data_IF_055345408189
#
_entry.id   IF_055345408189
#
_cell.length_a   1.000
_cell.length_b   1.000
_cell.length_c   1.000
_cell.angle_alpha   90.00
_cell.angle_beta   90.00
_cell.angle_gamma   90.00
#
_symmetry.space_group_name_H-M   'P 1'
#
loop_
_entity.id
_entity.type
_entity.pdbx_description
1 polymer ?
#
# COMPACT_ATOMS: atom_id res chain seq x y z
N UNK A 1 9.27 10.42 8.52
CA UNK A 1 10.09 10.98 7.16
C UNK A 1 11.39 12.07 7.69
N UNK A 2 12.32 11.87 6.75
CA UNK A 2 13.13 12.53 7.38
C UNK A 2 13.32 14.51 7.16
N UNK A 3 12.26 14.48 6.15
CA UNK A 3 11.87 15.86 5.62
C UNK A 3 10.88 16.26 6.15
N UNK A 4 10.03 15.78 6.74
CA UNK A 4 8.88 16.28 7.78
C UNK A 4 9.20 17.63 8.37
N UNK A 5 10.35 18.14 8.64
CA UNK A 5 11.03 19.34 9.55
C UNK A 5 11.61 19.71 8.04
N UNK A 6 11.60 21.05 7.96
CA UNK A 6 12.71 21.41 6.95
C UNK A 6 13.49 21.98 7.25
N UNK A 7 14.47 21.92 8.16
CA UNK A 7 15.74 22.21 9.10
C UNK A 7 16.70 20.81 9.07
N UNK A 8 15.71 19.74 9.35
CA UNK A 8 16.23 18.30 9.83
C UNK A 8 17.38 17.97 8.99
N UNK A 9 16.87 17.98 7.57
CA UNK A 9 17.97 17.14 6.44
C UNK A 9 19.03 18.17 6.80
N UNK A 10 19.41 19.82 6.55
CA UNK A 10 20.40 20.73 6.88
C UNK A 10 21.38 20.13 8.09
N UNK A 11 20.65 20.11 9.34
CA UNK A 11 21.32 19.88 10.77
C UNK A 11 22.31 18.03 10.34
N UNK A 12 21.38 17.25 9.35
CA UNK A 12 21.93 16.30 8.97
C UNK A 12 23.15 16.24 8.49
N UNK A 13 23.57 17.18 7.19
CA UNK A 13 24.22 17.06 6.36
C UNK A 13 25.68 18.10 7.05
N UNK A 14 24.83 18.93 8.67
CA UNK A 14 26.14 19.72 8.80
C UNK A 14 26.94 18.72 9.99
N UNK A 15 26.59 17.62 10.56
CA UNK A 15 26.73 16.72 11.01
C UNK A 15 27.54 15.39 10.33
N UNK A 16 26.76 15.38 9.65
CA UNK A 16 27.95 14.80 8.08
C UNK A 16 29.33 15.21 8.17
N UNK A 17 29.01 16.38 7.47
CA UNK A 17 30.18 17.39 7.48
C UNK A 17 31.10 17.56 8.88
N UNK A 18 30.91 17.65 9.42
CA UNK A 18 31.79 17.52 10.99
C UNK A 18 32.46 16.19 11.18
N UNK A 19 31.75 15.35 10.27
CA UNK A 19 33.06 14.29 10.30
C UNK A 19 31.84 12.79 11.22
N UNK A 20 30.94 12.94 11.43
CA UNK A 20 30.22 12.10 12.00
C UNK A 20 29.66 11.47 11.16
N UNK A 21 29.63 10.19 11.33
CA UNK A 21 28.85 8.77 10.41
C UNK A 21 27.70 8.75 10.73
N UNK A 22 26.91 8.91 9.60
CA UNK A 22 25.65 8.61 10.04
C UNK A 22 24.68 7.20 9.35
N UNK A 23 23.88 6.46 9.99
CA UNK A 23 23.12 5.50 9.27
C UNK A 23 21.98 6.08 9.15
N UNK A 24 20.92 6.45 7.95
CA UNK A 24 19.69 7.15 8.42
C UNK A 24 18.45 6.17 7.48
N UNK A 25 17.96 5.11 8.45
CA UNK A 25 16.65 4.68 8.10
C UNK A 25 15.49 5.07 8.15
N UNK A 26 15.14 5.52 6.71
CA UNK A 26 13.69 6.00 6.08
C UNK A 26 12.66 4.57 5.98
N UNK A 27 11.78 5.32 6.64
CA UNK A 27 10.29 4.57 6.68
C UNK A 27 9.09 4.96 5.61
N UNK A 28 9.49 7.16 5.02
CA UNK A 28 8.62 7.07 4.01
C UNK A 28 9.68 8.44 3.83
N UNK A 29 9.73 8.59 2.49
CA UNK A 29 9.74 9.78 1.73
C UNK A 29 8.75 10.76 1.62
N UNK A 30 9.50 12.26 1.30
CA UNK A 30 8.52 13.25 0.78
C UNK A 30 8.09 13.10 -0.37
N UNK A 31 9.22 12.78 -1.35
CA UNK A 31 8.65 12.56 -2.66
C UNK A 31 7.74 11.39 -2.72
N UNK A 32 7.39 10.52 -2.10
CA UNK A 32 6.22 9.73 -2.30
C UNK A 32 4.69 10.14 -1.91
N UNK A 33 4.55 10.78 -2.49
CA UNK A 33 3.29 11.44 -2.32
C UNK A 33 3.05 12.75 -1.34
N UNK A 34 4.03 13.65 -0.86
CA UNK A 34 3.85 14.11 0.60
C UNK A 34 4.60 15.37 -0.14
N UNK A 35 4.09 16.62 -0.95
CA UNK A 35 4.28 17.28 -1.56
C UNK A 35 4.91 19.01 -0.66
N UNK A 36 4.15 18.80 0.23
CA UNK A 36 4.49 19.88 1.55
C UNK A 36 5.50 19.56 2.57
N UNK A 37 5.86 18.53 2.51
CA UNK A 37 7.08 17.95 2.94
C UNK A 37 8.73 18.10 2.15
N UNK A 38 8.24 18.15 0.92
CA UNK A 38 9.34 17.94 -0.47
C UNK A 38 9.65 19.66 -0.28
N UNK A 39 10.89 19.83 -0.05
CA UNK A 39 11.80 20.81 -0.14
C UNK A 39 12.88 20.44 -0.93
N UNK A 40 12.89 21.61 -2.28
CA UNK A 40 13.82 21.03 -3.48
C UNK A 40 15.34 21.29 -2.77
N UNK A 41 15.59 22.12 -2.33
CA UNK A 41 16.36 23.05 -2.05
C UNK A 41 17.69 22.25 -0.86
N UNK A 42 16.76 20.92 -0.22
CA UNK A 42 17.33 20.51 0.93
C UNK A 42 17.96 19.26 0.60
N UNK A 43 19.00 18.74 0.68
CA UNK A 43 19.64 17.58 0.04
C UNK A 43 20.08 16.47 1.16
N UNK A 44 20.39 15.54 0.41
CA UNK A 44 19.90 13.91 1.92
C UNK A 44 20.70 14.22 1.90
N UNK A 45 21.57 14.20 3.27
CA UNK A 45 23.32 13.67 3.61
C UNK A 45 23.79 13.12 2.50
N UNK A 46 25.24 13.72 1.83
CA UNK A 46 26.24 12.76 0.96
C UNK A 46 26.85 11.86 2.11
N UNK A 47 27.77 10.92 1.32
CA UNK A 47 28.58 10.49 2.18
C UNK A 47 27.99 9.60 3.41
N UNK A 48 26.74 8.95 3.41
CA UNK A 48 26.19 8.69 4.71
C UNK A 48 25.51 7.25 4.34
N UNK A 49 25.40 6.30 4.84
CA UNK A 49 24.90 5.00 4.82
C UNK A 49 23.25 5.11 5.31
N UNK A 50 22.15 4.67 4.19
CA UNK A 50 20.92 4.59 4.49
C UNK A 50 20.16 3.70 4.65
N UNK A 51 19.21 3.05 5.06
CA UNK A 51 18.63 1.78 5.58
C UNK A 51 16.73 2.25 4.91
N UNK A 52 16.38 1.44 4.55
CA UNK A 52 14.81 1.02 4.02
C UNK A 52 14.31 0.07 4.23
N UNK A 53 12.59 0.07 4.46
CA UNK A 53 12.23 -1.34 4.93
C UNK A 53 11.18 -2.22 3.97
N UNK A 54 11.57 -1.84 2.63
CA UNK A 54 10.62 -2.69 2.08
C UNK A 54 11.68 -2.58 0.53
N UNK A 55 11.87 -3.51 -0.56
CA UNK A 55 12.51 -3.77 -1.79
C UNK A 55 12.22 -2.56 -2.41
N UNK A 56 10.71 -2.19 -3.23
CA UNK A 56 10.20 -1.13 -3.61
C UNK A 56 11.42 0.43 -3.07
N UNK A 57 11.91 0.77 -2.16
CA UNK A 57 12.30 1.97 -1.70
C UNK A 57 14.04 1.28 -1.99
N UNK A 58 14.32 0.21 -1.63
CA UNK A 58 15.86 -0.32 -2.13
C UNK A 58 16.35 -0.14 -3.37
N UNK A 59 15.71 -0.52 -4.74
CA UNK A 59 15.44 -0.39 -5.77
C UNK A 59 15.08 0.84 -6.46
N UNK A 60 14.54 1.80 -5.58
CA UNK A 60 14.18 3.47 -5.92
C UNK A 60 15.48 4.34 -5.50
N UNK A 61 16.06 4.06 -4.39
CA UNK A 61 17.35 4.38 -3.90
C UNK A 61 18.84 4.21 -4.66
N UNK A 62 18.89 2.85 -5.17
CA UNK A 62 19.73 2.77 -6.14
C UNK A 62 19.41 3.21 -7.59
N UNK A 63 18.50 3.41 -8.01
CA UNK A 63 18.54 3.70 -9.28
C UNK A 63 18.62 5.26 -9.17
N UNK A 64 18.65 5.92 -7.79
CA UNK A 64 18.79 7.39 -7.47
C UNK A 64 19.93 8.00 -6.72
N UNK A 65 20.99 6.64 -7.23
CA UNK A 65 22.25 7.36 -6.73
C UNK A 65 22.75 6.44 -5.51
N UNK A 66 22.23 5.68 -4.83
CA UNK A 66 23.06 5.08 -3.57
C UNK A 66 23.37 4.10 -4.03
N UNK A 67 24.58 3.09 -3.47
CA UNK A 67 25.29 2.06 -3.82
C UNK A 67 24.92 0.68 -2.56
N UNK A 68 25.52 -0.24 -3.41
CA UNK A 68 24.80 -1.41 -2.17
C UNK A 68 25.67 -1.13 -0.97
N UNK A 69 26.91 -0.36 -1.04
CA UNK A 69 27.90 -0.67 0.22
C UNK A 69 27.09 0.23 1.39
N UNK A 70 26.51 1.22 0.54
CA UNK A 70 25.66 2.13 1.59
C UNK A 70 24.37 2.19 1.71
N UNK A 71 23.83 1.59 1.06
CA UNK A 71 22.07 1.03 0.77
C UNK A 71 21.68 -0.17 2.16
N UNK A 72 21.11 -0.20 2.97
CA UNK A 72 20.89 -1.35 3.70
C UNK A 72 19.79 -1.97 3.40
N UNK A 73 18.88 -2.64 3.56
CA UNK A 73 17.71 -3.34 3.29
C UNK A 73 17.14 -3.80 4.90
N UNK A 74 16.52 -3.34 5.89
CA UNK A 74 16.52 -3.57 7.20
C UNK A 74 14.98 -3.84 6.89
N UNK A 75 14.51 -4.80 6.76
CA UNK A 75 12.84 -4.55 6.96
C UNK A 75 12.02 -4.71 8.28
N UNK A 76 10.86 -4.51 8.83
CA UNK A 76 10.86 -4.17 10.52
C UNK A 76 10.58 -5.86 10.58
N UNK A 77 10.34 -6.02 12.46
CA UNK A 77 10.07 -7.15 12.73
C UNK A 77 8.72 -7.00 12.80
N UNK A 78 8.09 -8.47 12.88
CA UNK A 78 6.87 -8.64 12.64
C UNK A 78 6.38 -9.37 14.40
N UNK A 79 5.11 -9.32 14.97
CA UNK A 79 5.22 -9.44 16.16
C UNK A 79 4.13 -10.81 15.85
N UNK A 80 4.26 -12.35 16.03
CA UNK A 80 3.92 -13.48 16.15
C UNK A 80 2.38 -12.93 16.88
N UNK A 81 1.20 -13.38 16.13
CA UNK A 81 -0.08 -12.93 16.89
C UNK A 81 -0.67 -14.08 17.79
N UNK A 82 0.11 -15.92 17.32
CA UNK A 82 -0.44 -16.29 18.17
C UNK A 82 -1.65 -16.97 18.28
N UNK A 83 -2.83 -16.76 17.50
CA UNK A 83 -4.16 -16.79 17.48
C UNK A 83 -4.45 -18.44 17.74
N UNK A 84 -5.39 -18.78 19.06
CA UNK A 84 -5.45 -19.86 18.91
C UNK A 84 -7.30 -20.15 18.46
N UNK A 85 -7.45 -20.96 17.40
CA UNK A 85 -8.28 -21.49 16.65
C UNK A 85 -9.69 -21.93 17.54
N UNK A 86 -10.33 -20.91 17.73
CA UNK A 86 -11.46 -20.71 18.04
C UNK A 86 -12.62 -21.02 17.26
N UNK A 87 -13.33 -22.19 17.14
CA UNK A 87 -14.31 -23.29 16.21
C UNK A 87 -15.39 -22.10 16.68
N UNK A 88 -16.13 -21.06 16.15
CA UNK A 88 -17.71 -20.39 16.60
C UNK A 88 -17.73 -19.75 15.37
N UNK A 89 -18.99 -20.13 15.01
CA UNK A 89 -19.91 -18.92 14.08
C UNK A 89 -19.52 -18.21 13.31
N UNK A 90 -18.28 -17.80 13.72
CA UNK A 90 -17.63 -16.49 13.00
C UNK A 90 -17.26 -16.60 11.79
N UNK A 91 -17.49 -18.36 10.92
CA UNK A 91 -16.58 -18.07 9.43
C UNK A 91 -17.68 -16.63 8.63
N UNK A 92 -18.57 -16.33 9.05
CA UNK A 92 -18.72 -15.02 8.28
C UNK A 92 -18.21 -13.70 8.23
N UNK A 93 -17.24 -13.65 8.66
CA UNK A 93 -16.65 -12.59 8.78
C UNK A 93 -15.27 -12.35 8.46
N UNK A 94 -15.37 -11.34 7.02
CA UNK A 94 -13.69 -10.74 6.95
C UNK A 94 -13.29 -9.74 6.95
N UNK A 95 -12.39 -9.97 7.87
CA UNK A 95 -11.89 -8.77 8.53
C UNK A 95 -10.52 -7.61 7.77
N UNK A 96 -10.86 -6.25 7.17
CA UNK A 96 -10.02 -5.64 6.66
C UNK A 96 -9.54 -5.27 8.24
N UNK A 97 -7.90 -5.44 8.35
CA UNK A 97 -7.65 -4.94 9.72
C UNK A 97 -6.67 -3.37 9.62
N UNK A 98 -7.46 -2.31 9.12
CA UNK A 98 -7.14 -1.18 8.59
C UNK A 98 -7.44 0.49 9.18
N UNK A 99 -7.28 0.85 9.78
CA UNK A 99 -7.71 2.32 9.60
C UNK A 99 -8.27 2.83 8.58
N UNK A 100 -9.34 3.11 7.95
CA UNK A 100 -10.13 3.79 6.80
C UNK A 100 -9.59 4.71 6.20
N UNK A 101 -8.02 4.97 6.05
CA UNK A 101 -7.72 5.90 5.15
C UNK A 101 -7.74 5.94 4.04
N UNK A 102 -7.87 6.58 2.97
CA UNK A 102 -7.93 6.69 1.75
C UNK A 102 -7.21 5.78 1.16
N UNK A 103 -5.88 5.43 1.08
CA UNK A 103 -4.49 4.97 0.80
C UNK A 103 -4.94 3.79 0.58
N UNK A 104 -5.91 2.78 1.61
CA UNK A 104 -6.46 1.58 1.94
C UNK A 104 -7.32 0.88 1.00
N UNK A 105 -7.69 2.03 0.29
CA UNK A 105 -8.91 1.70 -0.77
C UNK A 105 -9.75 0.89 -0.40
N UNK A 106 -10.50 1.95 0.56
CA UNK A 106 -11.90 0.90 1.18
C UNK A 106 -12.73 0.66 -0.09
N UNK A 107 -13.16 1.63 -0.93
CA UNK A 107 -13.91 1.22 -2.47
C UNK A 107 -13.62 -0.10 -2.67
N UNK A 108 -12.21 -0.85 -3.23
CA UNK A 108 -12.11 -1.53 -3.58
C UNK A 108 -12.52 -2.74 -2.91
N UNK A 109 -12.24 -2.83 -1.58
CA UNK A 109 -13.15 -3.76 -0.47
C UNK A 109 -14.58 -3.57 -0.32
N UNK A 110 -14.75 -2.94 -0.85
CA UNK A 110 -16.21 -2.66 -0.58
C UNK A 110 -17.04 -3.77 -2.11
N UNK A 111 -16.10 -3.01 -3.13
CA UNK A 111 -16.37 -3.70 -4.41
C UNK A 111 -16.17 -5.83 -4.59
N UNK A 112 -15.48 -5.34 -3.65
CA UNK A 112 -15.31 -7.20 -3.82
C UNK A 112 -16.21 -7.99 -2.11
N UNK A 113 -16.88 -7.16 -1.82
CA UNK A 113 -17.69 -7.86 -0.80
C UNK A 113 -19.24 -8.21 -1.31
N UNK A 114 -19.28 -7.29 -2.79
CA UNK A 114 -20.79 -7.76 -3.53
C UNK A 114 -20.47 -9.34 -3.99
N UNK A 115 -20.00 -9.65 -4.04
CA UNK A 115 -19.09 -11.05 -4.36
C UNK A 115 -19.11 -12.11 -3.19
N UNK A 116 -19.16 -11.64 -2.51
CA UNK A 116 -19.33 -13.03 -1.37
C UNK A 116 -20.63 -13.89 -1.58
N UNK A 117 -20.22 -14.93 -1.32
CA UNK A 117 -21.53 -15.94 -1.27
C UNK A 117 -22.11 -16.75 -0.26
N UNK A 118 -21.32 -16.83 0.93
CA UNK A 118 -22.03 -17.55 2.38
C UNK A 118 -22.05 -16.15 3.62
N UNK A 119 -23.08 -15.48 3.00
CA UNK A 119 -23.50 -14.06 3.60
C UNK A 119 -22.36 -13.38 4.37
N UNK A 120 -21.06 -13.51 3.68
CA UNK A 120 -19.96 -12.76 5.15
C UNK A 120 -20.60 -11.32 5.24
N UNK A 121 -19.87 -10.96 5.66
CA UNK A 121 -19.76 -9.47 5.99
C UNK A 121 -18.46 -9.07 5.74
N UNK A 122 -18.21 -7.64 5.44
CA UNK A 122 -16.69 -7.02 5.08
C UNK A 122 -16.61 -6.62 6.70
N UNK A 123 -15.48 -6.54 7.67
CA UNK A 123 -15.73 -5.34 8.76
C UNK A 123 -13.70 -4.69 8.79
N UNK A 124 -14.42 -3.61 8.76
CA UNK A 124 -13.15 -2.60 9.15
C UNK A 124 -13.04 -1.90 10.07
N UNK A 125 -11.84 -2.16 10.42
CA UNK A 125 -11.54 -1.80 12.20
C UNK A 125 -11.77 -0.47 12.82
N UNK A 126 -10.55 0.45 11.97
CA UNK A 126 -10.61 1.64 13.24
C UNK A 126 -10.75 2.72 11.57
N UNK A 127 -11.33 3.57 12.53
CA UNK A 127 -11.75 5.17 11.78
C UNK A 127 -10.46 5.94 11.76
N UNK A 128 -10.72 6.72 10.19
CA UNK A 128 -9.02 7.63 10.27
C UNK A 128 -8.92 8.50 11.36
N UNK A 129 -7.63 9.27 11.24
CA UNK A 129 -7.29 10.78 12.32
C UNK A 129 -7.00 11.73 11.46
N UNK A 130 -6.96 11.84 10.17
CA UNK A 130 -6.82 13.25 9.43
C UNK A 130 -8.13 13.74 8.50
N UNK A 131 -8.42 15.02 8.66
CA UNK A 131 -9.30 15.22 8.43
C UNK A 131 -10.17 14.95 6.97
N UNK A 132 -9.15 14.96 6.24
CA UNK A 132 -9.55 14.59 4.52
C UNK A 132 -9.84 13.28 4.40
N UNK A 133 -9.13 12.24 5.15
CA UNK A 133 -9.73 10.85 5.30
C UNK A 133 -10.79 10.44 6.15
N UNK A 134 -11.31 11.54 7.55
CA UNK A 134 -12.62 11.71 8.23
C UNK A 134 -13.57 11.71 6.79
N UNK A 135 -13.40 12.70 6.41
CA UNK A 135 -14.86 13.03 4.94
C UNK A 135 -14.88 11.93 4.20
N UNK A 136 -14.02 11.66 3.73
CA UNK A 136 -14.19 9.74 2.68
C UNK A 136 -14.91 9.07 3.45
N UNK A 137 -14.03 8.48 4.54
CA UNK A 137 -14.66 7.34 5.86
C UNK A 137 -16.15 7.98 5.76
N UNK A 138 -16.72 8.61 6.23
CA UNK A 138 -18.10 9.37 6.53
C UNK A 138 -18.67 9.26 5.22
N UNK A 139 -18.50 9.49 3.62
CA UNK A 139 -18.44 9.38 2.57
C UNK A 139 -19.16 7.65 1.84
N UNK A 140 -17.99 7.01 2.78
CA UNK A 140 -17.93 5.96 2.20
C UNK A 140 -19.39 4.79 3.44
N UNK A 141 -19.43 5.29 5.00
CA UNK A 141 -20.19 4.69 5.54
C UNK A 141 -21.52 5.20 5.10
N UNK A 142 -22.24 6.55 4.48
CA UNK A 142 -23.85 7.07 4.02
C UNK A 142 -24.11 5.91 2.68
N UNK A 143 -22.44 6.00 2.04
CA UNK A 143 -22.77 5.12 0.84
C UNK A 143 -23.19 3.54 1.23
N UNK A 144 -22.99 3.22 2.03
CA UNK A 144 -22.97 1.72 2.52
C UNK A 144 -24.65 1.50 3.00
N UNK A 145 -24.98 2.43 3.89
CA UNK A 145 -26.05 2.60 4.30
C UNK A 145 -27.70 2.71 3.35
N UNK A 146 -27.00 4.08 2.76
CA UNK A 146 -27.78 4.37 1.80
C UNK A 146 -28.02 3.00 0.50
N UNK A 147 -27.32 1.94 0.23
CA UNK A 147 -27.42 1.12 -0.53
C UNK A 147 -27.22 -0.35 -0.42
N UNK A 148 -27.62 -0.11 1.10
CA UNK A 148 -27.73 -1.30 2.13
C UNK A 148 -26.97 -2.55 2.15
N UNK A 149 -25.77 -2.43 2.34
CA UNK A 149 -24.48 -3.25 1.74
C UNK A 149 -24.10 -4.03 3.14
N UNK A 150 -23.74 -4.85 3.19
CA UNK A 150 -23.09 -5.98 4.02
C UNK A 150 -21.99 -5.19 4.47
N UNK A 151 -21.87 -4.05 5.30
CA UNK A 151 -20.22 -3.71 5.88
C UNK A 151 -20.43 -3.48 7.08
N UNK A 152 -19.21 -3.36 7.77
CA UNK A 152 -19.56 -2.67 8.84
C UNK A 152 -18.12 -2.42 9.60
N UNK A 153 -17.99 -1.22 9.97
CA UNK A 153 -16.97 -0.03 10.15
C UNK A 153 -16.73 0.00 11.58
N UNK A 154 -15.86 0.44 11.92
CA UNK A 154 -15.05 0.92 13.23
C UNK A 154 -15.08 -0.26 14.47
N UNK A 155 -15.71 -1.75 13.75
CA UNK A 155 -15.22 -2.97 14.49
C UNK A 155 -13.83 -2.95 15.97
N UNK A 156 -13.08 -2.63 15.77
CA UNK A 156 -12.29 -2.47 16.39
C UNK A 156 -12.03 -1.62 17.44
N UNK A 157 -12.81 -0.46 17.36
CA UNK A 157 -13.25 0.32 18.72
C UNK A 157 -13.49 -0.11 19.85
N UNK A 158 -14.41 -1.58 19.79
CA UNK A 158 -15.02 -2.12 20.63
C UNK A 158 -14.71 -3.32 21.11
N UNK A 159 -13.82 -4.23 20.03
CA UNK A 159 -13.25 -5.52 20.38
C UNK A 159 -12.00 -5.38 20.16
N UNK A 160 -11.30 -6.24 20.52
CA UNK A 160 -9.93 -6.76 20.67
C UNK A 160 -9.44 -7.28 19.85
N UNK A 161 -8.24 -6.40 19.14
CA UNK A 161 -7.84 -6.66 18.15
C UNK A 161 -7.15 -8.55 17.57
N UNK A 162 -6.76 -9.24 18.43
CA UNK A 162 -6.79 -10.84 18.62
C UNK A 162 -7.95 -11.72 18.27
N UNK A 163 -8.59 -11.12 19.02
CA UNK A 163 -10.52 -11.58 19.16
C UNK A 163 -10.87 -11.33 17.49
N UNK A 164 -10.79 -10.42 17.06
CA UNK A 164 -11.22 -10.04 16.04
C UNK A 164 -11.09 -10.98 14.67
N UNK A 165 -9.64 -11.24 14.74
CA UNK A 165 -8.43 -11.60 13.94
C UNK A 165 -8.84 -13.35 14.04
N UNK A 166 -9.10 -13.43 15.34
CA UNK A 166 -9.43 -15.24 15.56
C UNK A 166 -10.78 -14.84 15.10
N UNK A 167 -11.45 -14.46 15.60
CA UNK A 167 -12.91 -14.79 14.54
C UNK A 167 -13.44 -14.28 13.03
N UNK A 168 -12.04 -14.06 12.59
CA UNK A 168 -12.70 -14.06 10.77
C UNK A 168 -11.98 -15.19 10.42
N UNK A 169 -12.91 -15.18 9.00
CA UNK A 169 -12.23 -16.40 8.10
C UNK A 169 -11.11 -16.50 7.45
N UNK A 170 -10.76 -15.12 6.86
CA UNK A 170 -9.31 -14.66 6.59
C UNK A 170 -9.14 -13.15 6.63
N UNK A 171 -8.16 -12.75 6.37
CA UNK A 171 -7.58 -11.09 6.48
C UNK A 171 -7.74 -10.82 4.72
N UNK A 172 -8.22 -9.59 4.61
CA UNK A 172 -8.16 -8.64 3.54
C UNK A 172 -7.36 -7.57 3.23
N UNK A 173 -6.76 -7.23 2.40
CA UNK A 173 -6.00 -5.54 1.84
C UNK A 173 -6.30 -5.88 0.56
N UNK A 174 -6.58 -3.99 0.22
CA UNK A 174 -6.90 -3.45 -0.85
C UNK A 174 -5.92 -2.40 -1.00
N UNK A 175 -5.20 -1.81 -0.20
CA UNK A 175 -4.59 -0.96 0.08
C UNK A 175 -3.34 -0.67 -1.07
N UNK A 176 -3.59 0.18 -1.99
CA UNK A 176 -2.85 1.22 -3.41
C UNK A 176 -1.00 1.42 -2.50
N UNK A 177 -1.04 1.54 -1.51
CA UNK A 177 0.57 1.69 -1.12
C UNK A 177 0.63 1.60 0.42
N UNK A 178 1.57 1.04 0.82
CA UNK A 178 2.06 0.46 1.95
C UNK A 178 3.62 0.71 2.46
N UNK A 179 4.19 1.51 3.51
CA UNK A 179 5.65 1.69 3.73
C UNK A 179 6.20 -0.15 3.84
N UNK A 180 5.89 -0.78 4.85
CA UNK A 180 6.17 -2.01 4.70
C UNK A 180 5.66 -3.15 4.77
N UNK A 181 4.62 -3.09 4.94
CA UNK A 181 3.24 -3.97 4.40
C UNK A 181 2.68 -4.64 5.20
N UNK A 182 2.97 -4.38 6.38
CA UNK A 182 2.55 -5.77 7.74
C UNK A 182 1.43 -6.27 7.57
N UNK A 183 0.35 -5.82 6.56
CA UNK A 183 -0.81 -6.60 5.75
C UNK A 183 -0.26 -7.88 5.26
N UNK A 184 0.62 -7.88 4.51
CA UNK A 184 1.34 -9.31 3.94
C UNK A 184 1.82 -10.01 4.82
N UNK A 185 1.93 -9.97 6.32
CA UNK A 185 2.86 -10.64 7.21
C UNK A 185 1.91 -11.03 8.61
N UNK A 186 1.55 -10.15 8.79
CA UNK A 186 0.40 -10.49 10.36
C UNK A 186 -0.81 -11.54 9.88
N UNK A 187 -1.27 -11.70 8.48
CA UNK A 187 -2.05 -12.64 8.65
C UNK A 187 -1.90 -13.70 9.05
N UNK A 188 -0.51 -14.58 9.06
CA UNK A 188 0.16 -15.71 8.62
C UNK A 188 0.86 -15.89 10.29
N UNK A 189 0.85 -14.91 10.81
CA UNK A 189 1.24 -14.93 12.08
C UNK A 189 -0.22 -15.34 13.23
N UNK A 190 -1.27 -15.44 12.77
CA UNK A 190 -2.35 -15.43 13.10
C UNK A 190 -3.11 -16.73 13.28
N UNK A 191 -2.21 -17.45 12.37
CA UNK A 191 -2.80 -18.66 11.31
C UNK A 191 -3.54 -18.10 10.17
N UNK A 192 -4.07 -17.22 9.53
CA UNK A 192 -5.18 -16.96 8.84
C UNK A 192 -4.81 -16.73 7.35
N UNK A 193 -5.59 -17.40 6.09
CA UNK A 193 -5.24 -16.56 5.24
C UNK A 193 -5.30 -15.10 4.90
N UNK A 194 -4.71 -14.80 3.69
CA UNK A 194 -4.52 -13.46 3.27
C UNK A 194 -5.08 -13.42 1.65
N UNK A 195 -6.36 -12.58 1.73
CA UNK A 195 -6.63 -12.00 0.11
C UNK A 195 -7.00 -11.07 -0.09
N UNK A 196 -6.24 -11.06 -1.53
CA UNK A 196 -6.40 -8.85 -2.16
C UNK A 196 -5.22 -8.95 -3.08
N UNK A 197 -5.47 -7.22 -2.75
CA UNK A 197 -4.48 -6.79 -3.98
C UNK A 197 -3.16 -6.75 -3.35
N UNK A 198 -2.44 -7.16 -4.62
CA UNK A 198 -1.08 -6.97 -4.39
C UNK A 198 -0.48 -6.00 -4.93
N UNK A 199 0.82 -5.45 -4.01
CA UNK A 199 1.63 -4.56 -4.10
C UNK A 199 3.27 -4.77 -4.60
N UNK A 200 3.49 -4.84 -5.79
CA UNK A 200 4.21 -5.43 -6.46
C UNK A 200 5.84 -5.16 -5.70
N UNK A 201 6.04 -4.04 -5.81
CA UNK A 201 8.11 -3.76 -5.31
C UNK A 201 7.82 -3.85 -4.05
N UNK A 202 6.70 -4.42 -3.08
CA UNK A 202 6.77 -4.77 -1.82
C UNK A 202 6.61 -6.34 -1.21
N UNK A 203 5.63 -6.96 -2.35
CA UNK A 203 5.24 -8.40 -2.27
C UNK A 203 6.89 -9.09 -2.65
N UNK A 204 7.40 -8.86 -3.51
CA UNK A 204 8.55 -8.90 -4.02
C UNK A 204 9.73 -9.03 -3.40
N UNK A 205 9.89 -8.70 -2.32
CA UNK A 205 10.83 -8.15 -1.35
C UNK A 205 10.17 -9.56 -0.63
N UNK A 206 9.32 -10.12 0.37
CA UNK A 206 8.65 -10.56 1.00
C UNK A 206 8.40 -12.04 0.57
N UNK A 207 8.56 -12.02 -0.96
CA UNK A 207 8.63 -13.23 -1.97
C UNK A 207 9.97 -14.12 -2.03
N UNK A 208 11.21 -12.55 -2.15
CA UNK A 208 12.78 -13.41 -1.78
C UNK A 208 12.88 -14.09 -0.64
N UNK A 209 11.91 -13.86 0.56
CA UNK A 209 12.44 -14.12 1.88
C UNK A 209 11.43 -14.99 2.24
N UNK A 210 10.89 -15.92 1.26
CA UNK A 210 9.97 -17.16 1.42
C UNK A 210 8.55 -17.06 1.74
N UNK A 211 8.13 -15.55 1.65
CA UNK A 211 6.54 -15.98 1.68
C UNK A 211 5.77 -15.60 0.16
N UNK A 212 5.13 -16.78 0.03
CA UNK A 212 4.63 -16.76 -0.99
C UNK A 212 2.91 -16.33 -1.18
N UNK A 213 2.86 -15.26 -2.14
CA UNK A 213 2.00 -13.90 -2.44
C UNK A 213 1.37 -14.13 -3.24
N UNK A 214 2.02 -15.33 -4.48
CA UNK A 214 1.50 -15.37 -5.74
C UNK A 214 -0.74 -15.43 -6.00
N UNK A 215 -1.02 -15.53 -5.04
CA UNK A 215 -2.40 -15.71 -4.71
C UNK A 215 -3.28 -14.51 -4.60
N UNK A 216 -2.75 -13.45 -4.33
CA UNK A 216 -3.00 -12.49 -4.41
C UNK A 216 -2.75 -11.56 -5.91
N UNK A 217 -4.12 -10.69 -5.97
CA UNK A 217 -4.17 -10.16 -7.26
C UNK A 217 -3.70 -8.66 -7.62
N UNK A 218 -2.78 -8.48 -8.48
CA UNK A 218 -1.95 -7.03 -9.14
C UNK A 218 -3.58 -6.42 -9.25
N UNK A 219 -4.26 -6.07 -9.74
CA UNK A 219 -5.62 -5.02 -10.54
C UNK A 219 -6.76 -5.41 -10.26
N UNK A 220 -7.97 -4.60 -10.49
CA UNK A 220 -9.05 -5.25 -11.26
C UNK A 220 -9.57 -4.53 -12.08
N UNK A 221 -9.40 -4.55 -13.45
CA UNK A 221 -9.77 -4.22 -14.90
C UNK A 221 -11.16 -3.96 -14.84
N UNK A 222 -11.68 -2.61 -14.77
CA UNK A 222 -13.20 -1.30 -15.01
C UNK A 222 -13.17 -1.05 -16.24
N UNK A 223 -14.16 -1.41 -17.16
CA UNK A 223 -14.13 -0.51 -18.66
C UNK A 223 -14.58 1.24 -18.61
N UNK A 224 -13.70 1.87 -19.03
CA UNK A 224 -13.45 2.85 -18.94
C UNK A 224 -15.09 3.92 -19.34
N UNK A 225 -16.04 3.06 -20.25
CA UNK A 225 -17.28 3.66 -20.20
C UNK A 225 -18.20 3.75 -19.03
N UNK A 226 -17.40 3.04 -18.17
CA UNK A 226 -18.37 3.24 -17.02
C UNK A 226 -18.11 4.28 -15.70
N UNK A 227 -16.93 4.91 -16.86
CA UNK A 227 -16.60 5.85 -15.70
C UNK A 227 -16.35 7.30 -15.81
N UNK A 228 -17.10 7.57 -17.50
CA UNK A 228 -17.15 8.97 -18.38
C UNK A 228 -15.34 9.09 -18.24
N UNK A 229 -14.74 8.14 -19.32
CA UNK A 229 -13.24 8.52 -19.74
C UNK A 229 -12.67 9.62 -19.85
N UNK A 230 -13.48 11.02 -20.24
CA UNK A 230 -12.75 12.24 -20.39
C UNK A 230 -12.89 12.88 -19.21
N UNK A 231 -13.77 12.69 -18.67
CA UNK A 231 -13.98 13.36 -16.60
C UNK A 231 -12.84 12.80 -16.21
N UNK A 232 -12.72 11.69 -16.21
CA UNK A 232 -11.48 10.91 -15.34
C UNK A 232 -9.91 11.18 -15.92
N UNK A 233 -10.00 11.98 -17.31
CA UNK A 233 -8.84 11.91 -17.85
C UNK A 233 -8.25 13.81 -17.30
N UNK A 234 -9.76 14.32 -17.58
CA UNK A 234 -9.40 15.48 -16.80
C UNK A 234 -9.15 15.87 -15.54
N UNK A 235 -9.68 14.50 -14.65
CA UNK A 235 -9.03 14.89 -13.22
C UNK A 235 -7.88 14.29 -12.91
N UNK A 236 -7.59 13.10 -14.06
CA UNK A 236 -6.22 12.49 -13.91
C UNK A 236 -5.47 13.73 -13.90
N UNK A 237 -4.97 14.02 -15.15
CA UNK A 237 -4.72 14.83 -15.60
C UNK A 237 -4.45 16.17 -14.67
N UNK A 238 -5.23 17.07 -14.01
CA UNK A 238 -4.90 17.97 -13.21
C UNK A 238 -4.50 17.33 -12.38
N UNK A 239 -4.28 16.59 -11.29
CA UNK A 239 -3.76 15.89 -10.51
C UNK A 239 -2.18 15.69 -10.87
N UNK A 240 -2.21 15.00 -11.64
CA UNK A 240 -0.77 14.75 -12.53
C UNK A 240 0.40 15.79 -12.62
N UNK A 241 -0.44 17.01 -13.39
CA UNK A 241 0.29 18.54 -13.76
C UNK A 241 0.85 18.92 -12.38
N UNK A 242 -0.07 18.90 -11.10
CA UNK A 242 -0.02 19.60 -9.92
C UNK A 242 0.98 18.71 -9.16
N UNK A 243 0.84 17.43 -9.37
CA UNK A 243 2.32 16.96 -8.22
C UNK A 243 3.80 16.87 -9.59
N UNK A 244 3.37 16.66 -10.64
CA UNK A 244 4.68 16.92 -11.15
C UNK A 244 5.18 18.16 -11.38
N UNK A 245 4.44 19.38 -11.25
CA UNK A 245 5.10 20.51 -10.54
C UNK A 245 5.53 20.52 -9.67
N UNK A 246 5.03 20.20 -8.57
CA UNK A 246 5.26 19.96 -6.83
C UNK A 246 6.87 19.28 -6.82
N UNK A 247 6.89 18.50 -7.66
CA UNK A 247 8.42 17.55 -7.56
C UNK A 247 9.24 18.06 -8.40
N UNK A 248 8.92 18.99 -9.33
CA UNK A 248 9.97 19.58 -10.53
C UNK A 248 9.87 18.56 -11.50
N UNK A 249 8.87 17.34 -11.64
CA UNK A 249 9.31 16.86 -12.91
C UNK A 249 8.50 17.11 -14.25
N UNK A 250 9.56 17.77 -15.00
CA UNK A 250 9.29 18.38 -16.06
C UNK A 250 8.59 17.47 -17.08
N UNK A 251 9.61 16.28 -17.00
CA UNK A 251 9.09 15.82 -18.40
C UNK A 251 7.75 14.71 -18.19
N UNK A 252 7.29 14.28 -16.69
CA UNK A 252 5.98 13.93 -16.93
C UNK A 252 5.20 15.41 -17.20
N UNK A 253 5.26 16.51 -17.22
CA UNK A 253 4.22 17.52 -17.74
C UNK A 253 4.25 17.39 -19.13
N UNK A 254 5.51 17.19 -19.86
CA UNK A 254 5.69 16.97 -21.08
C UNK A 254 5.27 16.06 -21.72
N UNK A 255 4.99 14.53 -20.96
CA UNK A 255 4.64 13.47 -21.79
C UNK A 255 3.23 12.99 -20.96
N UNK A 256 2.28 13.55 -20.63
CA UNK A 256 1.45 13.88 -19.69
C UNK A 256 -0.11 12.45 -20.63
N UNK A 257 -0.35 13.10 -22.08
CA UNK A 257 -0.73 11.75 -22.70
C UNK A 257 -0.82 10.45 -23.06
N UNK A 258 1.02 10.63 -23.11
CA UNK A 258 1.85 9.15 -23.11
C UNK A 258 1.40 8.58 -21.67
N UNK A 259 1.63 9.08 -20.45
CA UNK A 259 1.46 8.73 -19.79
C UNK A 259 0.24 8.11 -18.95
N UNK A 260 -0.93 8.95 -19.27
CA UNK A 260 -2.67 8.50 -19.55
C UNK A 260 -2.73 7.21 -20.37
N UNK A 261 -2.05 6.88 -21.21
CA UNK A 261 -2.09 5.90 -22.40
C UNK A 261 -1.29 4.75 -21.60
N UNK A 262 -0.54 4.83 -21.01
CA UNK A 262 0.02 3.78 -20.15
C UNK A 262 -0.86 2.93 -18.82
N UNK A 263 -1.41 3.52 -18.53
CA UNK A 263 -2.30 2.89 -17.24
C UNK A 263 -3.98 2.48 -17.76
N UNK A 264 -3.77 2.77 -19.38
CA UNK A 264 -5.19 1.95 -20.60
C UNK A 264 -4.85 0.64 -20.38
N UNK A 265 -5.45 0.03 -20.44
CA UNK A 265 -5.48 -1.38 -20.88
C UNK A 265 -6.73 -1.79 -21.89
N UNK A 266 -6.54 -2.10 -22.94
CA UNK A 266 -7.54 -2.36 -23.83
C UNK A 266 -8.94 -1.73 -23.68
N UNK A 267 -9.15 -0.76 -23.52
CA UNK A 267 -10.00 -0.03 -22.95
C UNK A 267 -10.64 -0.07 -21.62
N UNK A 268 -9.79 -0.60 -20.64
CA UNK A 268 -9.89 -1.03 -18.96
C UNK A 268 -9.13 0.18 -18.43
N UNK A 269 -9.64 0.22 -17.05
CA UNK A 269 -8.46 1.32 -16.19
C UNK A 269 -8.33 -0.09 -14.94
N UNK A 270 -7.80 0.07 -14.13
CA UNK A 270 -7.83 -0.81 -12.58
C UNK A 270 -8.24 0.19 -11.64
N UNK A 271 -8.96 -0.43 -11.70
CA UNK A 271 -10.16 0.22 -10.28
C UNK A 271 -9.04 0.90 -9.27
N UNK A 272 -8.07 0.68 -8.63
CA UNK A 272 -7.06 0.89 -7.44
C UNK A 272 -6.39 2.62 -7.88
N UNK A 273 -6.81 2.61 -9.58
CA UNK A 273 -6.38 4.00 -9.66
C UNK A 273 -7.47 5.24 -9.61
N UNK A 274 -8.86 5.11 -9.44
CA UNK A 274 -9.60 5.74 -9.51
C UNK A 274 -10.09 6.72 -7.71
N UNK A 275 -10.50 7.50 -8.10
CA UNK A 275 -10.83 8.11 -6.88
C UNK A 275 -12.48 7.70 -6.05
N UNK A 276 -12.90 7.92 -5.45
CA UNK A 276 -14.01 7.88 -4.70
C UNK A 276 -15.21 7.86 -5.43
N UNK A 277 -14.98 8.72 -5.89
CA UNK A 277 -16.54 8.99 -6.90
C UNK A 277 -17.12 8.33 -8.17
N UNK A 278 -15.60 8.19 -8.56
CA UNK A 278 -15.51 7.12 -10.13
C UNK A 278 -15.60 5.44 -9.40
N UNK A 279 -15.15 5.24 -7.88
CA UNK A 279 -15.41 3.55 -7.54
C UNK A 279 -16.72 3.55 -6.67
N UNK A 280 -17.54 4.25 -6.46
CA UNK A 280 -18.76 4.78 -6.38
C UNK A 280 -19.74 4.18 -7.47
N UNK A 281 -19.27 4.89 -8.40
CA UNK A 281 -20.10 4.79 -9.94
C UNK A 281 -20.08 3.33 -10.21
N UNK A 282 -18.99 2.79 -10.17
CA UNK A 282 -18.70 1.06 -10.50
C UNK A 282 -19.34 0.71 -9.84
N UNK A 283 -19.00 0.41 -8.44
CA UNK A 283 -19.97 0.20 -7.79
C UNK A 283 -21.65 -0.13 -7.45
N UNK A 284 -22.08 0.84 -7.97
CA UNK A 284 -23.40 0.88 -8.49
C UNK A 284 -24.13 0.37 -9.57
N UNK A 285 -23.02 0.55 -10.47
CA UNK A 285 -23.18 -0.05 -12.12
C UNK A 285 -23.42 -1.47 -11.36
N UNK A 286 -22.34 -1.87 -10.71
CA UNK A 286 -21.96 -4.01 -10.59
C UNK A 286 -23.53 -4.11 -9.35
N UNK A 287 -24.06 -3.14 -9.34
CA UNK A 287 -25.17 -3.97 -8.03
C UNK A 287 -26.44 -3.77 -8.38
N UNK A 288 -26.54 -2.81 -9.81
CA UNK A 288 -27.94 -2.11 -10.50
C UNK A 288 -28.18 -3.66 -11.39
N UNK A 289 -26.74 -3.64 -12.58
CA UNK A 289 -26.80 -4.51 -13.51
C UNK A 289 -26.05 -5.58 -13.59
N UNK A 290 -26.70 -6.58 -13.15
CA UNK A 290 -26.36 -8.23 -13.58
C UNK A 290 -25.34 -8.46 -14.07
N UNK A 291 -25.76 -7.90 -15.66
CA UNK A 291 -24.46 -7.96 -16.55
C UNK A 291 -23.61 -7.68 -16.42
N UNK A 292 -23.31 -6.36 -15.49
CA UNK A 292 -22.55 -5.67 -15.57
C UNK A 292 -21.01 -6.42 -14.82
N UNK A 293 -21.82 -6.88 -13.06
CA UNK A 293 -21.16 -7.60 -12.38
C UNK A 293 -20.71 -8.71 -13.11
N UNK A 294 -21.33 -9.72 -14.07
CA UNK A 294 -20.78 -10.79 -14.54
C UNK A 294 -19.73 -10.56 -16.25
N UNK A 295 -19.60 -9.00 -16.36
CA UNK A 295 -18.63 -8.82 -16.80
C UNK A 295 -17.47 -8.28 -16.61
N UNK A 296 -17.77 -8.34 -15.08
CA UNK A 296 -16.64 -7.95 -14.81
C UNK A 296 -15.75 -9.05 -13.47
N UNK A 297 -16.74 -9.99 -13.69
CA UNK A 297 -15.96 -11.33 -13.24
C UNK A 297 -15.15 -11.90 -14.05
N UNK A 298 -15.94 -11.69 -15.40
CA UNK A 298 -15.32 -12.38 -16.45
C UNK A 298 -14.00 -11.64 -16.99
N UNK A 299 -14.01 -10.72 -17.25
CA UNK A 299 -12.73 -9.89 -17.07
C UNK A 299 -11.54 -9.98 -16.07
N UNK A 300 -11.97 -10.00 -14.84
CA UNK A 300 -11.05 -10.54 -13.55
C UNK A 300 -11.72 -11.92 -12.54
N UNK A 301 -11.40 -12.93 -12.89
CA UNK A 301 -11.59 -14.22 -12.50
C UNK A 301 -11.06 -14.00 -10.90
N UNK A 302 -10.25 -13.81 -10.65
CA UNK A 302 -9.32 -13.46 -8.89
C UNK A 302 -10.29 -12.77 -8.10
N UNK A 303 -11.14 -11.86 -8.55
CA UNK A 303 -12.00 -11.05 -7.89
C UNK A 303 -13.17 -11.73 -6.95
N UNK A 304 -13.02 -13.24 -7.35
CA UNK A 304 -13.89 -14.20 -6.59
C UNK A 304 -13.08 -14.07 -5.40
N UNK A 305 -13.80 -14.53 -3.85
CA UNK A 305 -13.17 -14.39 -3.10
C UNK A 305 -12.91 -16.24 -2.81
N UNK A 306 -12.11 -17.18 -2.10
CA UNK A 306 -11.99 -18.18 -1.73
C UNK A 306 -13.32 -18.76 -1.10
N UNK A 307 -13.56 -19.80 -1.52
CA UNK A 307 -15.41 -20.34 -0.56
C UNK A 307 -14.50 -21.18 0.73
N UNK A 308 -13.82 -21.91 0.37
CA UNK A 308 -13.01 -23.19 1.07
C UNK A 308 -11.65 -22.74 1.26
N UNK A 309 -11.22 -22.84 2.47
CA UNK A 309 -10.00 -22.95 2.60
C UNK A 309 -8.91 -23.87 3.11
N UNK A 310 -9.78 -25.48 3.30
CA UNK A 310 -8.99 -26.22 3.42
C UNK A 310 -7.30 -26.47 2.24
N UNK A 311 -7.87 -26.42 1.15
CA UNK A 311 -6.46 -26.21 0.19
C UNK A 311 -5.81 -25.60 0.43
N UNK A 312 -5.59 -24.61 1.73
CA UNK A 312 -4.83 -23.37 2.18
C UNK A 312 -4.18 -23.65 3.17
N UNK A 313 -3.85 -24.38 3.81
CA UNK A 313 -3.46 -25.05 5.26
C UNK A 313 -1.90 -24.79 5.13
N UNK A 314 -1.20 -26.03 4.03
CA UNK A 314 0.15 -25.73 3.35
C UNK A 314 0.58 -24.76 3.32
N UNK A 315 -0.15 -23.66 2.59
CA UNK A 315 0.27 -22.36 2.25
C UNK A 315 0.96 -21.21 3.27
N UNK A 316 -0.27 -21.49 4.33
CA UNK A 316 -0.53 -20.73 5.67
C UNK A 316 0.30 -21.48 6.56
N UNK A 317 0.99 -22.66 6.64
CA UNK A 317 1.93 -22.96 7.48
C UNK A 317 3.21 -22.57 7.07
N UNK A 318 3.63 -22.84 5.51
CA UNK A 318 4.59 -22.31 5.05
C UNK A 318 5.37 -20.61 5.37
N UNK A 319 4.09 -19.81 5.30
CA UNK A 319 4.09 -18.45 5.27
C UNK A 319 4.40 -18.41 6.60
N UNK A 320 3.55 -18.72 7.49
CA UNK A 320 3.91 -18.74 9.24
C UNK A 320 5.56 -18.60 9.48
N UNK A 321 5.95 -20.04 8.78
CA UNK A 321 7.65 -20.66 9.12
C UNK A 321 8.73 -19.61 8.36
N UNK A 322 7.93 -18.78 7.09
CA UNK A 322 8.99 -17.70 6.51
C UNK A 322 8.96 -16.37 7.51
N UNK A 323 7.73 -15.91 7.80
CA UNK A 323 7.56 -14.63 8.44
C UNK A 323 8.56 -14.83 9.60
N UNK A 324 8.06 -16.24 10.66
CA UNK A 324 8.74 -16.41 11.90
C UNK A 324 10.52 -16.58 11.90
N UNK A 325 11.03 -16.78 10.69
CA UNK A 325 12.34 -17.10 10.67
C UNK A 325 13.23 -16.05 10.04
N UNK A 326 12.33 -14.87 9.57
CA UNK A 326 12.84 -13.67 8.85
C UNK A 326 12.54 -12.03 9.60
N UNK A 327 11.71 -12.10 9.86
CA UNK A 327 10.66 -11.14 10.46
C UNK A 327 10.84 -11.02 11.74
N UNK A 328 11.43 -12.17 12.48
CA UNK A 328 11.32 -11.87 14.24
C UNK A 328 12.42 -10.96 14.73
N UNK A 329 12.19 -10.24 15.98
CA UNK A 329 12.75 -9.02 16.63
C UNK A 329 14.39 -9.73 16.38
N UNK A 330 14.90 -11.04 16.84
CA UNK A 330 16.29 -11.29 16.72
C UNK A 330 16.76 -10.99 15.28
N UNK A 331 16.03 -11.85 14.73
CA UNK A 331 16.83 -10.88 13.35
C UNK A 331 16.93 -9.90 12.54
N UNK A 332 15.90 -9.13 13.26
CA UNK A 332 15.91 -7.41 12.77
C UNK A 332 17.14 -7.06 13.44
N UNK A 333 17.67 -7.65 14.89
CA UNK A 333 18.27 -6.45 16.02
C UNK A 333 20.06 -6.98 15.35
N UNK A 334 20.01 -8.62 15.00
CA UNK A 334 21.60 -9.09 14.23
C UNK A 334 21.45 -8.47 12.98
N UNK A 335 20.62 -7.58 11.94
CA UNK A 335 20.77 -7.05 10.91
C UNK A 335 21.31 -5.66 11.31
N UNK A 336 20.71 -5.06 12.26
CA UNK A 336 20.87 -3.60 12.83
C UNK A 336 22.45 -3.40 13.05
N UNK A 337 22.99 -4.32 14.01
CA UNK A 337 24.28 -4.31 14.59
C UNK A 337 25.52 -4.38 13.14
N UNK A 338 24.86 -5.52 12.55
CA UNK A 338 25.81 -5.66 11.56
C UNK A 338 26.03 -4.16 10.31
N UNK A 339 24.51 -3.57 10.60
CA UNK A 339 24.87 -2.42 9.79
C UNK A 339 25.44 -0.98 10.70
N UNK A 340 25.38 -1.03 11.96
CA UNK A 340 26.02 -0.50 12.56
C UNK A 340 28.21 -0.66 12.18
N UNK A 341 28.22 -1.97 12.49
CA UNK A 341 29.24 -2.46 12.36
C UNK A 341 30.29 -1.82 10.74
N UNK A 342 28.77 -2.01 9.53
CA UNK A 342 29.46 -1.31 8.41
C UNK A 342 29.52 0.06 8.41
N UNK A 343 28.97 0.57 9.07
CA UNK A 343 28.67 2.26 9.24
C UNK A 343 30.04 3.10 9.33
N UNK A 344 30.65 2.22 11.21
CA UNK A 344 31.79 2.27 11.58
C UNK A 344 33.24 2.24 11.03
N UNK A 345 32.84 1.22 10.13
CA UNK A 345 34.43 0.79 9.40
C UNK A 345 34.39 0.67 7.75
N UNK A 346 33.44 1.42 7.07
CA UNK A 346 33.86 1.27 5.62
C UNK A 346 32.90 2.82 5.74
N UNK A 347 33.55 3.90 5.21
CA UNK A 347 33.17 5.05 4.53
C UNK A 347 32.56 4.93 3.06
N UNK A 348 31.34 5.50 2.74
CA UNK A 348 31.14 5.50 1.39
C UNK A 348 30.89 6.61 0.69
N UNK A 349 31.06 6.64 -0.86
CA UNK A 349 30.80 7.89 -1.39
C UNK A 349 29.66 7.77 -2.20
N UNK A 350 28.28 8.88 -1.95
CA UNK A 350 27.41 8.39 -2.54
C UNK A 350 26.60 9.66 -2.60
N UNK A 351 25.19 9.30 -3.10
CA UNK A 351 24.83 11.01 -3.08
C UNK A 351 23.05 10.27 -3.62
N UNK A 352 22.22 10.97 -2.88
CA UNK A 352 20.78 10.99 -3.68
C UNK A 352 20.09 12.34 -4.91
N UNK A 353 20.11 11.64 -5.75
CA UNK A 353 19.46 12.75 -6.81
C UNK A 353 18.23 12.59 -6.54
N UNK A 354 17.72 14.05 -5.78
CA UNK A 354 16.10 13.87 -5.55
C UNK A 354 15.40 13.81 -6.72
N UNK A 355 15.61 14.22 -8.10
CA UNK A 355 14.72 14.66 -9.49
C UNK A 355 14.64 13.33 -9.67
N UNK A 356 16.14 12.17 -9.66
CA UNK A 356 15.41 10.22 -9.83
C UNK A 356 14.71 10.08 -9.41
N UNK A 357 14.84 10.68 -7.87
CA UNK A 357 13.92 9.69 -6.44
C UNK A 357 12.83 10.57 -6.67
N UNK A 358 12.39 11.25 -7.21
CA UNK A 358 10.82 11.99 -7.07
C UNK A 358 10.61 11.09 -8.50
N UNK A 359 11.15 11.19 -9.39
CA UNK A 359 10.08 10.22 -10.84
C UNK A 359 10.19 8.84 -10.61
N UNK A 360 10.77 8.43 -9.82
CA UNK A 360 10.29 7.03 -9.59
C UNK A 360 9.12 6.93 -8.79
N UNK A 361 9.12 7.74 -8.09
CA UNK A 361 7.55 7.93 -7.25
C UNK A 361 6.45 8.67 -8.04
N UNK A 362 6.35 8.79 -8.96
CA UNK A 362 5.76 9.61 -10.04
C UNK A 362 5.83 8.55 -10.95
N UNK A 363 4.99 7.24 -10.59
CA UNK A 363 5.06 6.25 -11.75
C UNK A 363 3.81 6.54 -12.00
N UNK A 364 3.57 6.86 -13.53
CA UNK A 364 1.92 6.13 -13.76
C UNK A 364 1.21 5.22 -13.24
N UNK A 365 1.46 3.91 -13.90
CA UNK A 365 0.89 2.67 -13.46
C UNK A 365 0.50 2.29 -11.85
N UNK A 366 1.36 3.52 -10.76
CA UNK A 366 0.96 3.49 -9.53
C UNK A 366 0.57 4.83 -9.22
N UNK A 367 -0.09 5.56 -10.46
CA UNK A 367 -0.87 7.10 -9.55
C UNK A 367 -2.16 6.85 -9.53
N UNK A 368 -2.40 6.45 -8.22
CA UNK A 368 -3.92 6.41 -7.31
C UNK A 368 -4.26 7.74 -7.18
N UNK A 369 -5.25 8.36 -7.70
CA UNK A 369 -6.00 9.79 -7.04
C UNK A 369 -6.40 9.41 -5.75
N UNK A 370 -6.67 7.84 -5.26
CA UNK A 370 -6.87 7.96 -3.28
C UNK A 370 -5.71 8.83 -2.83
N UNK A 371 -4.58 8.70 -3.71
CA UNK A 371 -2.70 8.76 -3.12
C UNK A 371 -2.29 10.83 -2.97
N UNK A 372 -2.91 10.56 -4.77
CA UNK A 372 -1.88 11.91 -5.14
C UNK A 372 -3.09 13.07 -5.66
N UNK A 373 -4.68 13.00 -4.78
CA UNK A 373 -5.38 13.76 -5.43
C UNK A 373 -5.92 14.17 -3.95
N UNK A 374 -6.83 15.69 -3.64
CA UNK A 374 -7.52 15.58 -2.57
C UNK A 374 -8.92 14.84 -2.76
N UNK A 375 -9.44 14.47 -1.28
CA UNK A 375 -10.99 14.36 -1.80
C UNK A 375 -11.56 15.39 -2.70
N UNK A 376 -12.58 14.73 -3.49
CA UNK A 376 -13.61 15.57 -4.28
C UNK A 376 -15.31 14.88 -3.85
N UNK A 377 -15.86 15.95 -3.13
CA UNK A 377 -17.40 15.78 -2.83
C UNK A 377 -17.70 15.34 -4.06
#
# INVERSE_FOLDING_TARGET
TLAKNRNFLKILCFLQKSGIRLFLQIHDFAEDGRPLSFFAENEYPPDSHYGVINSRDYEILLKSGLTEKGLHYLPNAVIMLNCTWENTDSEKNILYPVRGIRRKNIGEAILLSLFFKNKETLSITLPPNSQPDIDSFIGWKKFISSNRLKVNFDVGLKNDFKKLVSASKFLKTTSITEGFGFTFLEPWTANKFLWGRRLDGICDGFGKNGADLDHVYSNILVPLKWIERDLFYKRWKGCWIKNCTAFNFDEGKKNTERFFNEIIIDDHIDFGLLDEQFQKKVILKVISEKKSADELIAKNPHILPPVDLSDKTELIKNNMEAVKKRYNQTIYEKRLLEIYLKVVKNPVIQSIDKNILASCFLNPKQFSLLKWCDYVE
#
